data_IF_437972459692
#
_entry.id   IF_437972459692
#
_cell.length_a   1.000
_cell.length_b   1.000
_cell.length_c   1.000
_cell.angle_alpha   90.00
_cell.angle_beta   90.00
_cell.angle_gamma   90.00
#
_symmetry.space_group_name_H-M   'P 1'
#
loop_
_entity.id
_entity.type
_entity.pdbx_description
1 polymer ?
#
# COMPACT_ATOMS: atom_id res chain seq x y z
N UNK A 1 -9.31 0.07 7.92
CA UNK A 1 -9.09 -0.16 6.03
C UNK A 1 -8.11 -1.28 5.75
N UNK A 2 -8.41 -1.99 4.54
CA UNK A 2 -7.93 -2.75 3.79
C UNK A 2 -6.94 -2.24 2.69
N UNK A 3 -5.21 -2.62 2.76
CA UNK A 3 -4.58 -2.32 2.01
C UNK A 3 -4.41 -3.21 0.79
N UNK A 4 -4.52 -3.45 -0.04
CA UNK A 4 -4.02 -4.38 -1.38
C UNK A 4 -2.98 -3.49 -2.34
N UNK A 5 -1.63 -4.54 -2.27
CA UNK A 5 -1.01 -4.20 -3.40
C UNK A 5 -0.69 -5.41 -4.53
N UNK A 6 -1.27 -4.90 -5.87
CA UNK A 6 -0.60 -6.04 -7.07
C UNK A 6 1.13 -4.97 -7.91
N UNK A 7 1.87 -6.22 -7.56
CA UNK A 7 3.17 -5.77 -8.06
C UNK A 7 3.39 -6.22 -9.28
N UNK A 8 3.09 -5.69 -10.74
CA UNK A 8 3.12 -6.05 -11.92
C UNK A 8 5.37 -5.45 -12.10
N UNK A 9 5.61 -5.90 -13.40
CA UNK A 9 6.77 -5.67 -13.78
C UNK A 9 7.16 -4.30 -14.06
N UNK A 10 6.10 -3.48 -14.76
CA UNK A 10 5.93 -1.98 -14.93
C UNK A 10 5.85 -1.38 -14.10
N UNK A 11 4.51 -1.63 -13.54
CA UNK A 11 4.10 -0.71 -12.53
C UNK A 11 3.34 -1.93 -11.15
N UNK A 12 3.68 -1.18 -9.87
CA UNK A 12 3.20 -1.74 -8.63
C UNK A 12 1.73 -1.17 -8.79
N UNK A 13 0.67 -1.20 -8.30
CA UNK A 13 -0.87 -0.96 -7.90
C UNK A 13 -0.97 -1.09 -6.27
N UNK A 14 -1.63 0.07 -5.85
CA UNK A 14 -1.91 -0.12 -4.50
C UNK A 14 -3.50 0.74 -4.42
N UNK A 15 -3.76 -0.43 -3.46
CA UNK A 15 -5.61 0.03 -3.36
C UNK A 15 -5.64 0.20 -1.51
N UNK A 16 -6.43 1.15 -1.21
CA UNK A 16 -6.87 1.34 0.47
C UNK A 16 -8.82 1.31 0.51
N UNK A 17 -8.77 0.38 0.70
CA UNK A 17 -9.79 -0.21 0.98
C UNK A 17 -10.82 0.33 2.38
N UNK A 18 -11.83 0.69 2.44
CA UNK A 18 -13.15 1.06 3.48
C UNK A 18 -14.45 0.72 3.23
N UNK A 19 -15.01 -0.53 4.42
CA UNK A 19 -16.23 -0.79 4.20
C UNK A 19 -17.47 0.05 3.38
N UNK A 20 -17.52 1.29 3.71
CA UNK A 20 -18.23 2.34 4.02
C UNK A 20 -17.94 3.51 2.23
N UNK A 21 -17.09 2.83 1.07
CA UNK A 21 -17.02 3.72 0.14
C UNK A 21 -16.26 4.27 -0.34
N UNK A 22 -15.14 4.81 0.72
CA UNK A 22 -14.16 6.00 0.18
C UNK A 22 -12.56 5.19 -0.11
N UNK A 23 -12.53 4.85 -1.17
CA UNK A 23 -11.05 3.66 -1.91
C UNK A 23 -10.01 4.96 -2.70
N UNK A 24 -8.90 4.63 -2.21
CA UNK A 24 -8.06 5.44 -3.00
C UNK A 24 -6.76 4.19 -3.49
N UNK A 25 -6.64 4.72 -4.50
CA UNK A 25 -5.94 3.59 -5.71
C UNK A 25 -4.10 5.00 -6.24
N UNK A 26 -3.32 3.65 -6.33
CA UNK A 26 -2.40 4.64 -6.68
C UNK A 26 -2.12 3.83 -7.93
N UNK A 27 -0.81 4.09 -8.66
CA UNK A 27 -0.19 3.63 -9.35
C UNK A 27 1.59 4.14 -9.42
N UNK A 28 2.39 3.20 -9.35
CA UNK A 28 3.91 3.90 -8.77
C UNK A 28 4.71 2.67 -10.10
N UNK A 29 5.51 2.73 -10.26
CA UNK A 29 6.59 2.29 -11.31
C UNK A 29 7.37 0.79 -10.43
N UNK A 30 7.29 -0.08 -10.72
CA UNK A 30 7.92 -0.95 -10.48
C UNK A 30 9.33 -0.53 -10.77
N UNK A 31 10.28 -0.72 -9.04
CA UNK A 31 11.75 -0.01 -9.39
C UNK A 31 12.43 -1.40 -8.58
N UNK A 32 12.61 -2.77 -9.50
CA UNK A 32 13.36 -3.96 -8.72
C UNK A 32 14.53 -3.39 -7.52
N UNK A 33 15.00 -1.91 -7.88
CA UNK A 33 16.60 -1.75 -7.13
C UNK A 33 15.89 -1.48 -5.74
N UNK A 34 14.54 -1.05 -5.61
CA UNK A 34 14.07 -0.77 -4.51
C UNK A 34 14.29 -1.14 -3.06
N UNK A 35 14.83 -1.05 -2.09
CA UNK A 35 15.04 -1.69 -0.57
C UNK A 35 13.38 -1.87 -0.53
N UNK A 36 13.28 -2.80 0.94
CA UNK A 36 11.64 -2.87 1.58
C UNK A 36 11.63 -1.39 2.14
N UNK A 37 12.53 -0.93 2.95
CA UNK A 37 12.32 0.16 3.55
C UNK A 37 11.86 1.44 2.53
N UNK A 38 12.82 1.32 1.63
CA UNK A 38 12.19 2.77 0.42
C UNK A 38 10.98 2.22 0.14
N UNK A 39 10.67 1.33 -0.29
CA UNK A 39 9.01 0.69 -0.71
C UNK A 39 8.08 1.09 0.46
N UNK A 40 8.67 0.98 1.99
CA UNK A 40 7.61 0.81 3.10
C UNK A 40 7.32 2.70 3.05
N UNK A 41 8.18 3.16 2.90
CA UNK A 41 8.84 4.25 2.96
C UNK A 41 7.19 4.69 1.90
N UNK A 42 7.51 4.37 0.60
CA UNK A 42 6.64 5.24 -0.22
C UNK A 42 5.05 4.90 -0.09
N UNK A 43 5.04 3.61 0.70
CA UNK A 43 3.53 3.21 0.92
C UNK A 43 3.43 4.33 2.15
N UNK A 44 3.50 4.12 2.84
CA UNK A 44 3.63 5.03 4.31
C UNK A 44 3.27 6.74 4.09
N UNK A 45 3.91 6.85 2.98
CA UNK A 45 3.52 8.57 2.37
C UNK A 45 2.15 8.10 1.55
N UNK A 46 2.07 7.60 0.45
CA UNK A 46 0.93 7.64 0.00
C UNK A 46 -0.48 7.40 1.00
N UNK A 47 -0.43 6.48 2.14
CA UNK A 47 -1.21 6.59 2.94
C UNK A 47 -1.69 7.36 3.64
N UNK A 48 -0.17 8.36 3.78
CA UNK A 48 -0.67 9.84 4.50
C UNK A 48 -0.94 10.96 3.97
N UNK A 49 -0.44 11.00 2.71
CA UNK A 49 -1.37 11.76 1.67
C UNK A 49 -2.69 11.44 1.34
N UNK A 50 -3.16 10.45 2.32
CA UNK A 50 -4.28 10.20 1.43
C UNK A 50 -5.80 10.76 3.12
N UNK A 51 -4.58 10.96 4.37
CA UNK A 51 -4.91 11.51 5.22
C UNK A 51 -5.34 10.40 6.69
N UNK A 52 -4.37 8.89 6.08
CA UNK A 52 -4.53 7.55 7.08
C UNK A 52 -3.42 7.77 7.96
N UNK A 53 -3.17 6.96 8.91
CA UNK A 53 -1.94 6.53 9.66
C UNK A 53 -1.88 5.01 9.21
N UNK A 54 -0.86 4.37 9.25
CA UNK A 54 -0.80 3.27 8.79
C UNK A 54 -0.94 1.98 10.05
N UNK A 55 -1.33 2.56 11.53
CA UNK A 55 -1.88 1.82 12.29
C UNK A 55 -3.78 1.75 12.38
N UNK A 56 -4.19 2.50 11.39
CA UNK A 56 -5.61 2.20 10.52
C UNK A 56 -6.02 0.96 9.78
N UNK A 57 -4.64 0.72 9.08
CA UNK A 57 -4.57 -0.82 8.04
C UNK A 57 -4.95 -1.70 8.82
N UNK A 58 -5.68 -2.33 8.56
CA UNK A 58 -5.84 -3.95 8.87
C UNK A 58 -4.49 -5.03 8.92
N UNK A 59 -3.94 -5.20 9.88
CA UNK A 59 -3.07 -6.32 9.53
C UNK A 59 -3.76 -7.63 9.40
N UNK A 60 -2.96 -8.13 8.27
CA UNK A 60 -3.24 -9.72 7.65
C UNK A 60 -1.98 -10.37 8.67
N UNK A 61 -1.98 -11.12 9.52
CA UNK A 61 -1.87 -12.03 9.66
C UNK A 61 -1.46 -13.52 9.07
N UNK A 62 -0.18 -13.26 7.66
CA UNK A 62 -0.82 -14.31 6.77
C UNK A 62 0.14 -15.22 7.20
N UNK A 63 0.45 -16.90 6.80
CA UNK A 63 0.52 -17.66 7.48
C UNK A 63 2.66 -18.26 7.26
N UNK A 64 3.02 -16.55 6.94
CA UNK A 64 4.32 -16.37 7.46
C UNK A 64 4.78 -15.42 7.98
N UNK A 65 4.16 -15.29 9.12
CA UNK A 65 4.51 -14.44 10.38
C UNK A 65 4.52 -15.24 11.60
#
# INVERSE_FOLDING_TARGET
MLLVIDVGNTETALGLYSGGGTDRHWRVATRYEETADEKAYQVANLIGLAGYGLTEIKRNKGKYS
#
